data_IF_640785769569
#
_entry.id   IF_640785769569
#
_cell.length_a   1.000
_cell.length_b   1.000
_cell.length_c   1.000
_cell.angle_alpha   90.00
_cell.angle_beta   90.00
_cell.angle_gamma   90.00
#
_symmetry.space_group_name_H-M   'P 1'
#
loop_
_entity.id
_entity.type
_entity.pdbx_description
1 polymer ?
#
# COMPACT_ATOMS: atom_id res chain seq x y z
N UNK A 1 7.41 -9.39 8.60
CA UNK A 1 7.78 -7.65 8.43
C UNK A 1 5.52 -7.12 8.70
N UNK A 2 5.37 -6.25 9.78
CA UNK A 2 4.20 -5.80 9.92
C UNK A 2 4.33 -4.27 9.54
N UNK A 3 3.40 -3.96 8.03
CA UNK A 3 3.69 -2.80 7.70
C UNK A 3 2.32 -2.25 8.48
N UNK A 4 2.39 -1.10 9.28
CA UNK A 4 1.34 -0.26 9.88
C UNK A 4 1.26 0.75 8.78
N UNK A 5 -0.34 0.55 8.45
CA UNK A 5 -0.85 2.23 8.09
C UNK A 5 -1.90 2.55 8.98
N UNK A 6 -1.49 4.30 8.89
CA UNK A 6 -1.77 4.88 10.08
C UNK A 6 -3.48 5.03 9.98
N UNK A 7 -3.97 5.34 10.64
CA UNK A 7 -5.28 5.70 10.84
C UNK A 7 -6.58 5.06 9.80
N UNK A 8 -7.07 3.95 9.94
CA UNK A 8 -8.28 3.39 8.94
C UNK A 8 -7.95 3.82 7.58
N UNK A 9 -7.57 2.43 7.35
CA UNK A 9 -6.94 1.97 5.63
C UNK A 9 -8.88 1.72 5.28
N UNK A 10 -8.98 2.31 4.23
CA UNK A 10 -10.29 2.30 3.78
C UNK A 10 -10.23 0.70 1.78
N UNK A 11 -9.21 0.95 1.26
CA UNK A 11 -9.35 0.37 0.24
C UNK A 11 -7.61 -0.44 -0.02
N UNK A 12 -7.70 -1.22 -0.69
CA UNK A 12 -6.36 -2.08 -1.12
C UNK A 12 -6.43 -2.51 -2.12
N UNK A 13 -5.35 -2.62 -2.72
CA UNK A 13 -4.67 -2.65 -4.48
C UNK A 13 -3.34 -3.43 -4.41
N UNK A 14 -3.36 -4.41 -5.37
CA UNK A 14 -2.15 -5.77 -5.80
C UNK A 14 -2.30 -5.18 -6.89
N UNK A 15 -0.86 -4.99 -7.37
CA UNK A 15 -0.16 -5.12 -8.84
C UNK A 15 1.22 -5.08 -8.58
N UNK A 16 1.88 -4.56 -10.23
CA UNK A 16 2.93 -4.41 -10.07
C UNK A 16 3.09 -2.67 -10.77
N UNK A 17 3.23 -1.87 -9.48
CA UNK A 17 3.51 -0.56 -9.52
C UNK A 17 4.71 0.41 -9.87
N UNK A 18 5.77 -0.38 -9.45
CA UNK A 18 7.16 0.22 -9.53
C UNK A 18 7.90 -0.52 -10.94
N UNK A 19 6.83 -1.43 -11.68
CA UNK A 19 7.65 -1.96 -12.75
C UNK A 19 8.89 -3.32 -12.46
N UNK A 20 8.89 -3.71 -11.77
CA UNK A 20 10.09 -4.53 -11.05
C UNK A 20 9.67 -6.05 -11.05
N UNK A 21 8.58 -6.32 -12.05
CA UNK A 21 8.10 -7.56 -11.98
C UNK A 21 7.61 -7.95 -10.70
N UNK A 22 7.73 -7.43 -9.74
CA UNK A 22 6.76 -8.36 -7.95
C UNK A 22 5.60 -7.52 -8.22
N UNK A 23 5.00 -8.24 -7.08
CA UNK A 23 3.68 -7.32 -6.85
C UNK A 23 4.01 -6.93 -5.37
N UNK A 24 3.54 -5.70 -5.54
CA UNK A 24 3.08 -4.48 -4.54
C UNK A 24 1.77 -4.48 -3.77
N UNK A 25 1.34 -3.63 -2.71
CA UNK A 25 0.22 -3.74 -2.10
C UNK A 25 0.39 -1.76 -1.91
N UNK A 26 -0.53 -1.45 -2.18
CA UNK A 26 -1.14 0.00 -2.20
C UNK A 26 -2.03 0.04 -1.31
N UNK A 27 -2.14 0.92 -0.06
CA UNK A 27 -3.50 1.40 0.59
C UNK A 27 -3.58 2.68 0.55
N UNK A 28 -4.90 3.00 0.45
CA UNK A 28 -5.64 3.91 0.80
C UNK A 28 -5.76 4.23 2.18
N UNK A 29 -5.34 5.44 3.36
CA UNK A 29 -6.30 5.77 4.58
C UNK A 29 -7.47 6.51 4.35
N UNK A 30 -8.44 6.84 4.77
CA UNK A 30 -9.69 7.73 4.51
C UNK A 30 -8.97 8.69 6.11
N UNK A 31 -8.59 8.43 7.16
CA UNK A 31 -8.57 8.94 8.21
C UNK A 31 -7.00 9.87 8.15
N UNK A 32 -6.73 10.16 6.94
CA UNK A 32 -5.14 11.05 7.22
C UNK A 32 -4.86 11.72 5.65
N UNK A 33 -5.61 11.22 4.85
CA UNK A 33 -5.36 11.42 3.23
C UNK A 33 -4.49 11.18 2.90
N UNK A 34 -3.76 9.91 3.14
CA UNK A 34 -2.48 9.67 2.76
C UNK A 34 -2.40 8.34 1.71
N UNK A 35 -1.79 8.02 0.98
CA UNK A 35 -1.49 6.68 0.36
C UNK A 35 -0.04 5.82 0.96
N UNK A 36 -0.19 4.73 0.85
CA UNK A 36 0.75 3.86 1.32
C UNK A 36 1.24 2.92 0.42
N UNK A 37 2.46 3.07 0.25
CA UNK A 37 2.97 2.00 -0.88
C UNK A 37 4.04 1.11 -0.33
N UNK A 38 3.90 -0.11 -0.32
CA UNK A 38 4.61 -1.41 0.09
C UNK A 38 5.35 -2.11 -1.18
N UNK A 39 6.49 -1.96 -1.47
CA UNK A 39 7.08 -2.09 -2.40
C UNK A 39 7.59 -4.03 -2.54
N UNK A 40 7.02 -4.72 -3.36
CA UNK A 40 7.56 -5.94 -3.17
C UNK A 40 9.06 -6.02 -3.25
N UNK A 41 9.85 -7.48 -2.79
CA UNK A 41 11.39 -7.81 -2.56
C UNK A 41 11.61 -8.87 -2.94
#
# INVERSE_FOLDING_TARGET
MTYSTDSSPWAIAVGDFNNDTILDIVVTNHGNDNIGIFLGC
#
